data_IF_114993360214
#
_entry.id   IF_114993360214
#
_cell.length_a   1.000
_cell.length_b   1.000
_cell.length_c   1.000
_cell.angle_alpha   90.00
_cell.angle_beta   90.00
_cell.angle_gamma   90.00
#
_symmetry.space_group_name_H-M   'P 1'
#
loop_
_entity.id
_entity.type
_entity.pdbx_description
1 polymer ?
#
# COMPACT_ATOMS: atom_id res chain seq x y z
N UNK A 1 2.97 25.62 -21.17
CA UNK A 1 2.69 26.22 -22.72
C UNK A 1 2.84 28.04 -21.83
N UNK A 2 3.77 28.78 -22.44
CA UNK A 2 3.97 30.34 -21.80
C UNK A 2 2.51 30.98 -22.65
N UNK A 3 2.16 31.79 -21.86
CA UNK A 3 0.80 32.94 -22.43
C UNK A 3 1.29 33.61 -22.98
N UNK A 4 0.81 34.14 -24.63
CA UNK A 4 0.86 34.95 -25.34
C UNK A 4 0.18 36.38 -24.28
N UNK A 5 1.09 36.99 -23.70
CA UNK A 5 0.43 38.34 -23.87
C UNK A 5 0.28 39.11 -24.50
N UNK A 6 -0.58 39.52 -25.09
CA UNK A 6 -0.98 40.34 -27.01
C UNK A 6 -0.45 41.57 -26.72
N UNK A 7 0.23 42.54 -25.72
CA UNK A 7 0.73 43.75 -25.72
C UNK A 7 2.30 43.32 -25.52
N UNK A 8 2.97 43.83 -25.73
CA UNK A 8 4.79 43.62 -25.86
C UNK A 8 4.59 45.15 -24.54
N UNK A 9 5.39 44.94 -23.36
CA UNK A 9 5.69 45.84 -22.39
C UNK A 9 6.15 46.81 -22.93
N UNK A 10 6.70 47.19 -23.63
CA UNK A 10 7.50 48.42 -24.24
C UNK A 10 5.94 49.40 -24.78
N UNK A 11 4.98 49.28 -25.11
CA UNK A 11 4.01 49.61 -25.33
C UNK A 11 2.98 50.31 -24.01
N UNK A 12 3.21 49.96 -23.48
CA UNK A 12 2.43 49.85 -21.59
C UNK A 12 3.55 51.21 -20.93
N UNK A 13 4.89 50.66 -20.99
CA UNK A 13 5.66 51.96 -20.82
C UNK A 13 6.15 53.50 -21.62
N UNK A 14 5.77 53.42 -23.08
CA UNK A 14 5.80 54.70 -23.53
C UNK A 14 4.15 55.17 -23.23
N UNK A 15 2.90 54.82 -23.34
CA UNK A 15 1.95 54.92 -22.72
C UNK A 15 1.65 55.79 -21.83
N UNK A 16 1.97 55.01 -20.66
CA UNK A 16 2.43 55.80 -19.32
C UNK A 16 3.87 56.86 -19.45
N UNK A 17 4.80 56.78 -20.09
CA UNK A 17 5.60 57.40 -20.20
C UNK A 17 4.96 59.09 -21.09
N UNK A 18 4.18 59.12 -21.89
CA UNK A 18 3.23 60.01 -22.18
C UNK A 18 2.18 60.90 -21.75
N UNK A 19 1.43 59.67 -20.72
CA UNK A 19 0.32 59.91 -19.66
C UNK A 19 1.60 60.71 -18.99
N UNK A 20 2.34 60.20 -18.10
CA UNK A 20 3.21 61.11 -17.47
C UNK A 20 3.83 62.93 -17.51
N UNK A 21 4.05 62.53 -19.31
CA UNK A 21 4.70 63.72 -19.61
C UNK A 21 3.29 65.01 -19.95
N UNK A 22 2.25 64.19 -20.46
CA UNK A 22 0.99 65.22 -20.58
C UNK A 22 0.39 65.78 -19.45
N UNK A 23 0.54 64.91 -18.12
CA UNK A 23 0.07 65.32 -16.65
C UNK A 23 0.85 66.31 -16.08
N UNK A 24 2.27 66.59 -16.74
CA UNK A 24 3.32 67.68 -16.48
C UNK A 24 2.89 68.67 -16.59
N UNK A 25 1.96 69.20 -18.10
CA UNK A 25 1.78 70.16 -18.36
C UNK A 25 0.70 71.00 -17.81
N UNK A 26 -0.31 70.35 -16.88
CA UNK A 26 -1.39 71.23 -16.17
C UNK A 26 -0.57 71.70 -14.85
N UNK A 27 0.39 70.92 -14.39
CA UNK A 27 1.29 70.69 -13.28
C UNK A 27 2.34 72.13 -13.15
N UNK A 28 2.72 71.98 -14.18
CA UNK A 28 3.32 73.31 -14.56
C UNK A 28 2.44 75.08 -15.25
N UNK A 29 1.19 74.92 -15.75
CA UNK A 29 0.87 76.01 -15.80
C UNK A 29 0.07 76.24 -14.55
N UNK A 30 -0.09 75.35 -13.30
CA UNK A 30 -0.70 76.09 -11.65
C UNK A 30 0.72 76.33 -11.25
N UNK A 31 2.01 75.65 -11.49
CA UNK A 31 2.84 76.62 -10.74
C UNK A 31 3.07 77.62 -11.52
N UNK A 32 3.09 78.22 -13.14
CA UNK A 32 3.20 79.16 -13.86
C UNK A 32 2.29 80.38 -12.94
N UNK A 33 0.79 79.78 -12.66
CA UNK A 33 -0.19 80.68 -11.98
C UNK A 33 -0.10 80.73 -10.69
N UNK A 34 0.26 80.13 -9.67
CA UNK A 34 0.86 80.41 -8.26
C UNK A 34 2.24 81.59 -8.43
N UNK A 35 3.35 80.98 -9.13
CA UNK A 35 4.44 82.18 -9.44
C UNK A 35 3.97 83.52 -10.40
N UNK A 36 2.35 83.52 -10.38
CA UNK A 36 2.49 84.90 -11.35
C UNK A 36 1.29 85.47 -10.31
N UNK A 37 1.12 84.88 -9.11
CA UNK A 37 0.42 85.55 -8.13
C UNK A 37 -1.53 85.53 -7.70
N UNK A 38 -1.83 84.76 -8.82
CA UNK A 38 -3.17 84.78 -9.30
C UNK A 38 -4.06 83.31 -8.22
N UNK A 39 -3.46 82.39 -7.53
CA UNK A 39 -3.81 81.49 -6.52
C UNK A 39 -2.70 81.86 -5.00
N UNK A 40 -3.63 81.78 -4.19
CA UNK A 40 -3.00 82.17 -2.50
C UNK A 40 -1.78 81.02 -2.51
N UNK A 41 -0.52 80.72 -2.02
CA UNK A 41 0.29 79.65 -2.13
C UNK A 41 -0.59 78.78 -1.60
N UNK A 42 -0.81 78.59 -0.14
CA UNK A 42 -1.89 77.78 0.16
C UNK A 42 -2.91 77.32 -0.68
N UNK A 43 -3.64 77.60 -1.24
CA UNK A 43 -4.56 76.52 -2.42
C UNK A 43 -3.64 76.00 -3.02
N UNK A 44 -2.69 76.53 -3.49
CA UNK A 44 -1.87 75.52 -4.43
C UNK A 44 -0.99 74.20 -4.12
N UNK A 45 -0.50 74.70 -3.11
CA UNK A 45 -0.03 73.41 -2.00
C UNK A 45 -0.99 72.13 -1.44
N UNK A 46 -2.27 72.68 -1.02
CA UNK A 46 -3.40 71.84 -1.30
C UNK A 46 -3.82 71.19 -2.35
N UNK A 47 -3.89 71.94 -3.46
CA UNK A 47 -4.18 71.15 -4.81
C UNK A 47 -3.16 69.71 -5.21
N UNK A 48 -1.78 70.55 -5.05
CA UNK A 48 -0.53 69.69 -5.18
C UNK A 48 -0.58 68.31 -4.48
N UNK A 49 -0.88 68.44 -3.49
CA UNK A 49 -0.82 67.36 -2.26
C UNK A 49 -1.87 66.32 -2.54
N UNK A 50 -3.31 66.99 -3.32
CA UNK A 50 -4.75 66.15 -3.36
C UNK A 50 -4.09 65.14 -4.35
N UNK A 51 -3.77 65.91 -5.64
CA UNK A 51 -2.93 65.14 -7.01
C UNK A 51 -2.14 64.38 -6.44
N UNK A 52 -1.30 64.64 -5.90
CA UNK A 52 0.15 63.91 -5.47
C UNK A 52 -0.43 62.68 -4.30
N UNK A 53 -0.78 62.62 -3.32
CA UNK A 53 -1.86 61.76 -2.76
C UNK A 53 -2.17 60.59 -3.83
N UNK A 54 -3.28 61.20 -4.65
CA UNK A 54 -4.24 60.50 -5.28
C UNK A 54 -3.79 59.80 -6.20
N UNK A 55 -2.39 60.07 -6.86
CA UNK A 55 -1.64 59.05 -7.94
C UNK A 55 -1.00 57.99 -6.95
N UNK A 56 -0.93 58.12 -5.39
CA UNK A 56 -0.37 56.95 -4.89
C UNK A 56 -1.15 56.49 -4.34
N UNK A 57 -2.39 56.33 -4.11
CA UNK A 57 -3.71 56.13 -3.83
C UNK A 57 -3.71 55.13 -4.86
N UNK A 58 -3.90 55.44 -6.13
CA UNK A 58 -4.49 54.77 -7.68
C UNK A 58 -3.14 53.56 -7.64
N UNK A 59 -1.93 53.83 -7.89
CA UNK A 59 -0.87 53.08 -7.75
C UNK A 59 -0.85 51.91 -6.27
N UNK A 60 -1.16 52.35 -5.21
CA UNK A 60 -1.04 51.65 -4.10
C UNK A 60 -2.67 50.51 -4.64
N UNK A 61 -3.57 51.22 -5.11
CA UNK A 61 -5.10 50.00 -5.02
C UNK A 61 -4.90 48.65 -6.43
N UNK A 62 -3.91 49.27 -7.54
CA UNK A 62 -3.46 48.54 -8.06
C UNK A 62 -2.56 47.35 -7.66
N UNK A 63 -1.21 47.83 -6.98
CA UNK A 63 -0.65 47.05 -6.41
C UNK A 63 -1.29 46.18 -5.70
N UNK A 64 -2.26 46.69 -4.69
CA UNK A 64 -3.00 45.46 -3.97
C UNK A 64 -3.67 44.83 -4.40
N UNK A 65 -4.07 45.04 -5.78
CA UNK A 65 -5.26 43.78 -6.62
C UNK A 65 -4.56 42.92 -7.33
N UNK A 66 -3.16 43.41 -7.91
CA UNK A 66 -2.67 42.49 -8.34
C UNK A 66 -2.44 41.55 -7.31
N UNK A 67 -1.88 41.63 -6.20
CA UNK A 67 -1.02 40.88 -5.27
C UNK A 67 -2.19 39.64 -4.43
N UNK A 68 -3.12 40.18 -4.42
CA UNK A 68 -4.55 39.41 -4.12
C UNK A 68 -4.92 38.41 -5.00
N UNK A 69 -4.73 38.56 -6.26
CA UNK A 69 -5.08 38.09 -7.18
C UNK A 69 -4.20 36.89 -7.45
N UNK A 70 -2.48 37.17 -7.35
CA UNK A 70 -1.75 36.89 -6.96
C UNK A 70 -1.97 35.69 -6.20
N UNK A 71 -2.09 35.63 -4.52
CA UNK A 71 -2.72 35.06 -3.72
C UNK A 71 -3.37 34.42 -3.61
N UNK A 72 -4.68 34.36 -4.52
CA UNK A 72 -5.89 33.55 -5.05
C UNK A 72 -5.46 32.39 -5.61
N UNK A 73 -4.63 32.79 -6.92
CA UNK A 73 -3.58 31.84 -7.79
C UNK A 73 -3.12 30.66 -7.25
N UNK A 74 -2.30 31.16 -6.23
CA UNK A 74 -1.27 30.72 -5.34
C UNK A 74 -2.19 30.01 -4.58
N UNK A 75 -2.45 30.14 -3.79
CA UNK A 75 -3.54 29.36 -2.64
C UNK A 75 -4.47 28.36 -3.58
N UNK A 76 -4.70 28.50 -4.85
CA UNK A 76 -5.30 27.44 -5.35
C UNK A 76 -4.62 26.48 -6.13
N UNK A 77 -3.41 26.92 -6.51
CA UNK A 77 -2.41 25.90 -6.79
C UNK A 77 -1.83 24.97 -5.77
N UNK A 78 -1.85 25.31 -4.42
CA UNK A 78 -1.09 25.21 -3.66
C UNK A 78 -2.37 23.81 -2.97
N UNK A 79 -3.63 24.00 -3.13
CA UNK A 79 -4.96 23.58 -2.76
C UNK A 79 -5.19 22.39 -4.27
N UNK A 80 -4.81 22.62 -4.64
CA UNK A 80 -4.37 21.78 -5.87
C UNK A 80 -3.54 20.85 -5.76
N UNK A 81 -2.25 20.89 -5.84
CA UNK A 81 -1.20 20.14 -5.41
C UNK A 81 -1.19 19.49 -4.13
N UNK A 82 -2.25 20.21 -3.46
CA UNK A 82 -1.98 18.94 -2.05
C UNK A 82 -3.17 18.29 -2.06
N UNK A 83 -4.12 17.81 -3.01
CA UNK A 83 -5.41 16.94 -3.83
C UNK A 83 -4.53 16.25 -4.25
N UNK A 84 -3.48 16.60 -5.15
CA UNK A 84 -2.80 15.58 -6.34
C UNK A 84 -2.02 14.71 -5.42
N UNK A 85 -1.47 14.95 -4.63
CA UNK A 85 -0.02 14.64 -3.02
C UNK A 85 -1.19 13.88 -2.63
N UNK A 86 -2.31 13.91 -2.13
CA UNK A 86 -3.37 12.74 -1.11
C UNK A 86 -4.15 11.88 -1.75
N UNK A 87 -4.05 12.01 -3.39
CA UNK A 87 -4.24 11.06 -4.47
C UNK A 87 -2.83 10.18 -4.73
N UNK A 88 -1.92 10.68 -4.83
CA UNK A 88 -1.16 9.84 -5.15
C UNK A 88 -0.22 8.81 -3.39
N UNK A 89 -0.65 9.83 -2.58
CA UNK A 89 -0.10 8.68 -1.60
C UNK A 89 -1.39 7.42 -1.58
N UNK A 90 -2.43 7.87 -1.54
CA UNK A 90 -3.42 7.00 -1.48
C UNK A 90 -3.61 6.10 -2.22
N UNK A 91 -3.18 5.83 -3.42
CA UNK A 91 -2.86 5.01 -4.54
C UNK A 91 -1.33 4.48 -4.35
N UNK A 92 -0.03 5.05 -3.59
CA UNK A 92 0.91 4.49 -3.35
C UNK A 92 0.53 3.35 -2.16
N UNK A 93 0.01 3.97 -1.28
CA UNK A 93 -0.34 2.77 0.09
C UNK A 93 -0.99 1.97 -0.17
N UNK A 94 -2.51 1.69 -1.67
CA UNK A 94 -2.70 0.63 -1.85
C UNK A 94 -2.00 -0.50 -2.81
N UNK A 95 -1.22 0.17 -3.93
CA UNK A 95 -0.16 -0.26 -4.05
C UNK A 95 0.71 -1.44 -3.22
N UNK A 96 0.97 -0.26 -2.08
CA UNK A 96 1.96 -1.19 -1.29
C UNK A 96 0.99 -2.70 -0.66
N UNK A 97 -0.19 -2.08 0.00
CA UNK A 97 -0.98 -3.65 0.67
C UNK A 97 -0.95 -4.67 -0.35
N UNK A 98 -1.21 -4.18 -1.95
CA UNK A 98 -1.49 -5.39 -2.77
C UNK A 98 0.04 -6.22 -2.97
N UNK A 99 1.11 -5.65 -2.88
CA UNK A 99 2.24 -5.71 -2.92
C UNK A 99 2.75 -7.01 -2.18
N UNK A 100 2.05 -6.19 -0.66
CA UNK A 100 2.63 -7.06 0.43
C UNK A 100 1.63 -8.33 0.78
N UNK A 101 0.71 -8.28 0.33
CA UNK A 101 0.00 -9.30 -0.05
C UNK A 101 0.32 -10.62 -0.95
N UNK A 102 0.67 -9.84 -1.95
CA UNK A 102 1.36 -10.84 -3.22
C UNK A 102 2.17 -11.23 -2.65
N UNK A 103 3.41 -10.92 -1.78
CA UNK A 103 4.91 -11.26 -1.82
C UNK A 103 4.39 -12.42 -0.50
N UNK A 104 3.42 -12.45 1.02
CA UNK A 104 2.97 -12.73 1.67
C UNK A 104 2.52 -13.94 1.14
N UNK A 105 1.46 -14.18 0.24
CA UNK A 105 0.77 -15.28 -0.43
C UNK A 105 1.87 -15.85 -1.20
N UNK A 106 2.75 -15.43 -2.00
CA UNK A 106 3.82 -16.11 -2.67
C UNK A 106 5.02 -17.27 -1.57
N UNK A 107 5.12 -16.62 -0.21
CA UNK A 107 6.18 -16.84 0.29
C UNK A 107 5.59 -18.22 0.99
N UNK A 108 3.76 -17.79 1.60
CA UNK A 108 3.34 -18.92 1.76
C UNK A 108 2.87 -20.55 0.98
N UNK A 109 2.54 -19.79 -0.11
CA UNK A 109 2.45 -20.61 -0.72
C UNK A 109 3.67 -21.73 -1.66
N UNK A 110 4.86 -21.48 -1.47
CA UNK A 110 5.96 -21.95 -1.46
C UNK A 110 6.20 -23.06 -0.32
N UNK A 111 5.92 -22.55 0.65
CA UNK A 111 6.32 -23.35 2.14
C UNK A 111 5.17 -24.34 1.69
N UNK A 112 4.10 -24.11 1.71
CA UNK A 112 2.74 -24.63 1.53
C UNK A 112 2.93 -26.05 0.22
N UNK A 113 3.75 -25.84 -0.74
CA UNK A 113 4.39 -26.87 -1.49
C UNK A 113 5.06 -27.38 -1.08
N UNK A 114 6.22 -26.82 -0.24
CA UNK A 114 7.13 -27.57 -0.05
C UNK A 114 6.73 -28.99 1.22
N UNK A 115 5.74 -28.00 2.23
CA UNK A 115 5.22 -29.12 3.03
C UNK A 115 4.18 -30.25 2.22
N UNK A 116 3.47 -29.87 1.16
CA UNK A 116 3.14 -30.79 0.67
C UNK A 116 3.92 -32.21 -0.17
N UNK A 117 5.11 -31.64 -0.51
CA UNK A 117 6.23 -32.38 -1.08
C UNK A 117 6.63 -33.52 -0.05
N UNK A 118 6.62 -33.42 1.06
CA UNK A 118 7.24 -33.55 2.29
C UNK A 118 6.32 -34.68 2.98
N UNK A 119 4.46 -34.02 2.64
CA UNK A 119 3.65 -35.00 3.43
C UNK A 119 3.55 -36.17 2.50
N UNK A 120 4.10 -35.95 1.10
CA UNK A 120 3.70 -37.38 -0.09
C UNK A 120 4.69 -37.91 0.56
N UNK A 121 5.52 -37.60 0.68
CA UNK A 121 7.26 -38.63 1.12
C UNK A 121 6.68 -39.04 2.23
N UNK A 122 6.65 -38.81 3.66
CA UNK A 122 6.20 -39.40 4.84
C UNK A 122 5.03 -40.17 4.55
N UNK A 123 4.38 -40.37 3.74
CA UNK A 123 3.10 -41.34 2.81
C UNK A 123 3.44 -42.32 2.38
N UNK A 124 4.32 -42.58 1.80
CA UNK A 124 5.07 -43.30 1.04
C UNK A 124 5.83 -44.51 1.98
N UNK A 125 6.44 -43.59 2.94
CA UNK A 125 7.14 -44.52 4.02
C UNK A 125 6.22 -45.13 4.85
N UNK A 126 5.00 -44.52 5.78
CA UNK A 126 4.15 -45.11 6.16
C UNK A 126 3.15 -46.04 5.35
N UNK A 127 3.59 -46.08 4.62
CA UNK A 127 2.67 -47.46 3.03
C UNK A 127 3.39 -48.56 3.63
N UNK A 128 4.94 -48.06 3.67
CA UNK A 128 5.40 -49.41 3.23
C UNK A 128 5.41 -49.51 4.80
N UNK A 129 6.13 -49.05 5.64
CA UNK A 129 6.19 -49.07 7.20
C UNK A 129 4.75 -50.05 7.86
N UNK A 130 3.74 -49.84 7.18
CA UNK A 130 2.50 -50.73 7.63
C UNK A 130 2.50 -52.16 6.94
N UNK A 131 2.85 -51.92 5.67
CA UNK A 131 3.41 -53.71 5.28
C UNK A 131 4.18 -54.22 6.23
N UNK A 132 4.96 -53.62 6.44
CA UNK A 132 6.30 -54.33 7.06
C UNK A 132 5.84 -54.58 8.85
N UNK A 133 4.84 -53.67 9.31
CA UNK A 133 4.26 -54.05 10.94
C UNK A 133 3.08 -55.02 10.45
N UNK A 134 2.50 -55.17 9.37
CA UNK A 134 1.17 -56.24 8.93
C UNK A 134 1.90 -57.19 8.84
N UNK A 135 3.53 -57.65 8.25
CA UNK A 135 3.70 -58.83 8.68
C UNK A 135 4.73 -59.31 9.54
N UNK A 136 4.61 -58.45 10.64
CA UNK A 136 5.63 -59.13 11.66
C UNK A 136 4.69 -59.05 12.78
N UNK A 137 3.34 -58.33 12.70
CA UNK A 137 1.76 -58.63 13.59
C UNK A 137 1.56 -60.49 13.29
N UNK A 138 1.78 -61.01 12.05
CA UNK A 138 1.42 -62.17 11.86
C UNK A 138 2.83 -62.86 11.73
N UNK A 139 3.42 -63.13 11.91
CA UNK A 139 5.23 -63.54 12.19
C UNK A 139 4.47 -64.23 13.84
N UNK A 140 5.26 -65.25 14.25
CA UNK A 140 5.06 -66.03 15.65
C UNK A 140 5.89 -65.72 15.99
N UNK A 141 7.61 -65.59 15.62
CA UNK A 141 8.27 -64.91 16.12
C UNK A 141 8.25 -63.57 16.25
N UNK A 142 7.75 -62.54 16.12
CA UNK A 142 7.77 -61.19 15.69
C UNK A 142 6.87 -60.38 16.62
N UNK A 143 5.55 -60.98 16.57
CA UNK A 143 4.37 -60.67 17.09
C UNK A 143 4.30 -59.87 18.36
N UNK A 144 5.44 -59.87 19.34
CA UNK A 144 5.34 -59.33 20.77
C UNK A 144 6.25 -58.64 20.97
N UNK A 145 7.25 -57.84 19.62
CA UNK A 145 7.96 -57.71 19.78
C UNK A 145 7.97 -55.92 19.62
N UNK A 146 7.85 -55.25 20.44
CA UNK A 146 7.61 -53.74 20.60
C UNK A 146 8.46 -52.86 19.20
N UNK A 147 7.54 -52.48 18.63
CA UNK A 147 8.26 -51.15 17.53
C UNK A 147 8.70 -49.95 18.31
N UNK A 148 9.05 -49.39 17.76
CA UNK A 148 9.04 -47.56 17.83
C UNK A 148 8.34 -47.12 16.65
N UNK A 149 7.39 -45.96 17.35
CA UNK A 149 6.25 -45.10 16.10
C UNK A 149 6.97 -44.28 16.34
N UNK A 150 7.50 -43.37 15.46
CA UNK A 150 7.41 -41.92 15.37
C UNK A 150 6.29 -41.16 14.93
N UNK A 151 5.60 -39.98 15.21
CA UNK A 151 5.18 -38.77 14.20
C UNK A 151 5.97 -38.20 13.69
N UNK A 152 5.30 -37.95 12.62
CA UNK A 152 6.49 -37.08 11.41
C UNK A 152 5.88 -35.12 11.98
N UNK A 153 7.36 -34.55 11.97
CA UNK A 153 7.71 -33.29 12.51
C UNK A 153 7.64 -32.73 11.24
N UNK A 154 6.59 -31.64 11.55
CA UNK A 154 6.93 -30.57 10.28
C UNK A 154 7.85 -29.02 10.81
N UNK A 155 8.59 -28.36 10.02
CA UNK A 155 8.75 -27.35 10.36
C UNK A 155 8.26 -26.39 9.34
N UNK A 156 7.93 -25.20 9.70
CA UNK A 156 6.90 -24.11 8.87
C UNK A 156 7.66 -22.89 9.39
N UNK A 157 8.59 -22.63 9.02
CA UNK A 157 9.56 -21.07 9.01
C UNK A 157 8.61 -20.05 8.92
N UNK A 158 8.11 -20.02 7.64
CA UNK A 158 7.82 -18.57 7.21
C UNK A 158 6.38 -18.33 7.46
N UNK A 159 5.23 -19.74 7.96
CA UNK A 159 4.19 -19.21 8.26
C UNK A 159 4.51 -18.37 9.81
N UNK A 160 5.14 -19.41 10.86
CA UNK A 160 5.87 -18.75 11.87
C UNK A 160 6.20 -17.05 12.06
N UNK A 161 7.27 -17.11 11.18
CA UNK A 161 7.42 -15.48 10.79
C UNK A 161 6.69 -14.25 10.60
N UNK A 162 5.54 -15.34 9.76
CA UNK A 162 4.50 -14.08 9.34
C UNK A 162 3.29 -14.62 9.91
N UNK A 163 2.78 -15.10 11.28
CA UNK A 163 1.39 -15.20 11.86
C UNK A 163 0.79 -13.78 12.12
N UNK A 164 1.79 -13.13 12.41
CA UNK A 164 0.87 -11.81 12.85
C UNK A 164 0.69 -11.25 11.51
N UNK A 165 0.65 -10.90 9.97
CA UNK A 165 0.70 -10.64 8.96
C UNK A 165 -0.38 -11.12 8.15
N UNK A 166 -0.91 -12.42 8.49
CA UNK A 166 -1.96 -12.61 7.91
C UNK A 166 -3.11 -12.55 7.65
N UNK A 167 -3.71 -11.29 8.38
CA UNK A 167 -4.68 -10.86 8.18
C UNK A 167 -4.73 -9.59 6.74
N UNK A 168 -3.68 -9.73 6.67
CA UNK A 168 -3.20 -9.27 5.09
C UNK A 168 -3.90 -9.76 3.79
N UNK A 169 -4.31 -11.12 3.62
CA UNK A 169 -4.44 -12.08 3.25
C UNK A 169 -6.05 -12.09 2.98
N UNK A 170 -6.56 -11.24 3.98
CA UNK A 170 -7.85 -11.48 4.02
C UNK A 170 -8.55 -12.28 4.90
N UNK A 171 -9.42 -12.53 5.73
CA UNK A 171 -10.09 -13.28 6.81
C UNK A 171 -10.02 -14.92 6.56
N UNK A 172 -10.74 -14.79 5.29
CA UNK A 172 -11.03 -16.24 4.55
C UNK A 172 -10.28 -16.91 4.38
N UNK A 173 -8.63 -16.44 3.66
CA UNK A 173 -7.80 -16.82 3.28
C UNK A 173 -7.07 -16.86 4.61
N UNK A 174 -6.81 -16.46 5.22
CA UNK A 174 -6.00 -16.43 6.34
C UNK A 174 -6.07 -17.84 7.21
N UNK A 175 -7.68 -17.76 7.54
CA UNK A 175 -8.57 -19.02 8.24
C UNK A 175 -7.91 -20.33 7.69
N UNK A 176 -8.28 -20.51 6.34
CA UNK A 176 -7.54 -21.91 5.62
C UNK A 176 -6.45 -21.59 5.95
N UNK A 177 -5.24 -20.94 5.77
CA UNK A 177 -3.67 -21.01 6.15
C UNK A 177 -3.89 -20.96 7.35
N UNK A 178 -4.12 -20.37 8.19
CA UNK A 178 -3.94 -21.03 9.82
C UNK A 178 -4.42 -22.03 10.08
N UNK A 179 -5.60 -22.99 9.58
CA UNK A 179 -5.96 -24.07 9.77
C UNK A 179 -4.84 -25.25 9.58
N UNK A 180 -4.17 -25.48 8.12
CA UNK A 180 -3.06 -26.10 7.88
C UNK A 180 -1.82 -26.07 8.54
N UNK A 181 -1.62 -24.82 8.84
CA UNK A 181 -0.56 -24.91 9.69
C UNK A 181 -0.65 -25.38 10.77
N UNK A 182 -1.35 -24.96 11.80
CA UNK A 182 -2.09 -25.36 12.72
C UNK A 182 -1.99 -26.65 13.01
N UNK A 183 -2.84 -27.18 11.99
CA UNK A 183 -2.63 -28.71 11.77
C UNK A 183 -1.57 -29.73 11.91
N UNK A 184 -0.57 -29.04 11.48
CA UNK A 184 0.82 -29.34 10.81
C UNK A 184 1.73 -28.74 12.55
N UNK A 185 1.75 -27.80 13.10
CA UNK A 185 2.36 -27.36 14.19
C UNK A 185 2.64 -28.07 15.37
N UNK A 186 1.47 -29.01 15.77
CA UNK A 186 1.69 -30.10 16.74
C UNK A 186 2.62 -30.69 16.65
N UNK A 187 3.46 -30.32 17.64
CA UNK A 187 4.71 -31.08 17.95
C UNK A 187 4.13 -32.29 19.26
N UNK A 188 4.17 -33.52 19.16
CA UNK A 188 3.97 -34.11 20.32
C UNK A 188 5.73 -34.11 21.28
N UNK A 189 5.54 -33.71 22.59
CA UNK A 189 6.66 -33.40 23.01
C UNK A 189 7.62 -34.46 24.18
N UNK A 190 6.44 -35.82 23.85
CA UNK A 190 7.33 -37.26 24.14
C UNK A 190 8.26 -37.70 23.45
N UNK A 191 8.45 -38.66 23.30
CA UNK A 191 9.02 -39.74 22.56
C UNK A 191 8.13 -40.62 22.84
N UNK A 192 7.92 -41.18 21.66
CA UNK A 192 5.98 -41.89 22.14
C UNK A 192 6.67 -43.24 21.92
N UNK A 193 5.32 -44.00 22.52
CA UNK A 193 5.75 -45.34 23.59
C UNK A 193 5.84 -46.13 22.58
N UNK A 194 6.91 -47.26 22.74
CA UNK A 194 6.79 -48.18 21.97
C UNK A 194 5.89 -49.14 22.18
N UNK A 195 5.41 -49.59 20.74
CA UNK A 195 3.82 -50.92 20.85
C UNK A 195 3.92 -51.29 19.51
N UNK A 196 3.29 -52.75 19.87
CA UNK A 196 2.77 -53.93 19.13
C UNK A 196 2.84 -53.31 17.95
N UNK A 197 3.43 -54.53 16.87
CA UNK A 197 3.59 -54.46 15.38
C UNK A 197 1.58 -54.37 14.87
N UNK A 198 0.86 -54.64 15.55
CA UNK A 198 -0.83 -54.61 15.09
C UNK A 198 -0.92 -52.98 15.26
N UNK A 199 -1.07 -52.88 16.52
CA UNK A 199 -0.78 -51.00 16.85
C UNK A 199 -0.18 -49.86 16.00
N UNK A 200 1.08 -50.25 15.52
CA UNK A 200 2.06 -49.68 15.14
C UNK A 200 1.31 -50.03 13.59
N UNK A 201 0.69 -50.85 12.93
CA UNK A 201 0.15 -50.88 11.92
C UNK A 201 -1.19 -49.85 11.85
N UNK A 202 -2.20 -50.09 12.78
CA UNK A 202 -3.05 -49.30 12.77
C UNK A 202 -3.18 -47.29 12.74
N UNK A 203 -1.46 -47.34 13.30
CA UNK A 203 -1.23 -45.88 13.69
C UNK A 203 -0.55 -45.51 11.95
N UNK A 204 0.24 -46.25 11.83
CA UNK A 204 0.57 -46.11 10.21
C UNK A 204 -0.73 -45.96 9.15
N UNK A 205 -1.87 -46.48 9.30
CA UNK A 205 -3.06 -46.42 8.54
C UNK A 205 -3.22 -44.80 9.13
N UNK A 206 -4.13 -44.09 10.30
CA UNK A 206 -4.16 -43.46 10.46
C UNK A 206 -3.11 -42.21 9.89
N UNK A 207 -1.95 -42.15 9.79
CA UNK A 207 -0.89 -41.02 9.35
C UNK A 207 -1.42 -41.14 7.85
N UNK A 208 -1.38 -42.03 7.27
CA UNK A 208 -1.44 -41.67 5.12
C UNK A 208 -2.54 -41.53 5.16
N UNK A 209 -3.73 -41.50 6.03
CA UNK A 209 -5.22 -41.37 6.11
C UNK A 209 -5.73 -39.89 6.17
N UNK A 210 -5.16 -39.34 7.14
CA UNK A 210 -4.93 -37.82 7.96
C UNK A 210 -3.90 -37.14 6.87
N UNK A 211 -3.02 -37.93 6.03
CA UNK A 211 -2.22 -37.21 4.94
C UNK A 211 -2.74 -36.85 3.76
N UNK A 212 -3.55 -37.76 3.38
CA UNK A 212 -4.47 -37.52 1.98
C UNK A 212 -5.47 -36.80 2.46
N UNK A 213 -6.17 -36.47 3.88
CA UNK A 213 -7.08 -35.18 3.40
C UNK A 213 -6.26 -34.10 3.35
N UNK A 214 -5.32 -34.20 4.37
CA UNK A 214 -4.63 -32.76 4.38
C UNK A 214 -3.75 -32.20 3.51
N UNK A 215 -3.26 -33.34 2.17
CA UNK A 215 -2.96 -32.89 1.18
C UNK A 215 -4.43 -32.08 0.23
N UNK A 216 -5.49 -32.99 0.14
CA UNK A 216 -6.62 -32.30 -0.70
C UNK A 216 -6.41 -30.14 -0.16
N UNK A 217 -6.52 -30.21 0.85
CA UNK A 217 -6.57 -29.04 1.73
C UNK A 217 -5.76 -28.34 1.41
N UNK A 218 -4.06 -28.91 1.65
CA UNK A 218 -3.23 -27.72 1.09
C UNK A 218 -3.21 -27.57 -0.31
N UNK A 219 -3.56 -28.27 -1.40
CA UNK A 219 -3.89 -28.17 -2.49
C UNK A 219 -4.89 -27.15 -2.72
N UNK A 220 -6.09 -26.86 -2.17
CA UNK A 220 -7.19 -26.52 -2.13
C UNK A 220 -6.80 -24.62 -1.78
N UNK A 221 -6.12 -24.74 -0.76
CA UNK A 221 -5.15 -23.26 0.08
C UNK A 221 -4.37 -22.67 -0.91
N UNK A 222 -3.50 -23.45 -1.89
CA UNK A 222 -2.36 -23.17 -2.56
C UNK A 222 -3.12 -22.46 -3.61
N UNK A 223 -3.98 -23.16 -4.84
CA UNK A 223 -5.47 -22.22 -5.45
C UNK A 223 -5.45 -20.97 -4.97
N UNK A 224 -5.72 -21.04 -3.87
CA UNK A 224 -6.21 -19.57 -3.72
C UNK A 224 -5.12 -18.59 -2.96
N UNK A 225 -4.36 -19.22 -3.06
CA UNK A 225 -2.54 -17.88 -2.84
C UNK A 225 -2.43 -18.23 -4.15
N UNK A 226 -2.12 -18.98 -4.68
CA UNK A 226 -1.51 -18.50 -6.54
C UNK A 226 -2.89 -17.03 -7.03
N UNK A 227 -4.21 -17.50 -6.28
CA UNK A 227 -5.26 -17.12 -6.82
C UNK A 227 -5.00 -15.31 -6.71
N UNK A 228 -4.59 -15.45 -5.48
CA UNK A 228 -4.22 -13.80 -4.77
C UNK A 228 -2.85 -13.11 -5.53
N UNK A 229 -1.78 -13.90 -5.90
CA UNK A 229 -0.89 -13.86 -6.77
C UNK A 229 -1.21 -13.26 -8.15
N UNK A 230 -2.84 -13.37 -8.79
CA UNK A 230 -2.77 -13.56 -10.14
C UNK A 230 -3.18 -14.15 -10.87
N UNK A 231 -2.98 -15.52 -10.48
CA UNK A 231 -2.73 -16.81 -11.22
C UNK A 231 -3.99 -17.64 -11.20
N UNK A 232 -4.80 -17.64 -11.79
CA UNK A 232 -5.59 -18.56 -12.32
C UNK A 232 -7.39 -17.81 -11.19
N UNK A 233 -8.15 -18.71 -10.52
CA UNK A 233 -9.49 -18.35 -10.40
C UNK A 233 -9.18 -18.63 -8.32
N UNK A 234 -9.86 -17.90 -7.98
CA UNK A 234 -10.28 -18.55 -6.31
C UNK A 234 -11.24 -19.75 -6.09
N UNK A 235 -11.35 -20.41 -6.00
CA UNK A 235 -11.96 -21.83 -6.00
C UNK A 235 -12.78 -21.34 -4.62
N UNK A 236 -12.80 -20.19 -3.27
CA UNK A 236 -13.54 -19.92 -2.62
C UNK A 236 -13.24 -20.83 -1.35
N UNK A 237 -13.80 -20.77 -0.72
CA UNK A 237 -14.34 -22.10 1.01
C UNK A 237 -14.28 -23.14 0.91
N UNK A 238 -13.39 -23.98 1.49
CA UNK A 238 -13.09 -25.50 1.79
C UNK A 238 -14.28 -25.88 2.07
N UNK A 239 -15.02 -26.93 1.34
CA UNK A 239 -16.19 -27.17 1.81
C UNK A 239 -16.30 -28.64 2.38
N UNK A 240 -15.23 -29.47 2.59
CA UNK A 240 -14.92 -30.50 3.62
C UNK A 240 -15.95 -31.75 2.34
N UNK A 241 -15.11 -32.76 1.25
CA UNK A 241 -15.68 -33.70 2.05
C UNK A 241 -14.94 -35.31 2.13
#
# INVERSE_FOLDING_TARGET
MPEKTWLKPWLCFSALGLGILLSIRPIIVLVEKALSGGLSPAAATIFSAVIGFSGVALTTYFGFRNLIHSQELQAKRDRNARLDQYTLQEKARAEEREHEKRTLAAALFGELVALEKRCLNVQQFYKLQRVVWEKLANDNQFKNIEVPVNWPRYKTPIFEANIARLGVLGSSVAGDVASIFGKVSVNPESELPKVLPEIAAIMAKGVVDGHDGMIKEMLHVSKRLSALQGIGHDPGHWQGN
#
